data_IF_547034325950
#
_entry.id   IF_547034325950
#
_cell.length_a   1.000
_cell.length_b   1.000
_cell.length_c   1.000
_cell.angle_alpha   90.00
_cell.angle_beta   90.00
_cell.angle_gamma   90.00
#
_symmetry.space_group_name_H-M   'P 1'
#
loop_
_entity.id
_entity.type
_entity.pdbx_description
1 polymer ?
#
# COMPACT_ATOMS: atom_id res chain seq x y z
N UNK A 1 0.00 21.96 8.25
CA UNK A 1 -0.57 21.44 7.38
C UNK A 1 -1.43 20.45 8.56
N UNK A 2 -2.43 19.62 8.25
CA UNK A 2 -2.92 18.99 9.23
C UNK A 2 -1.61 17.44 8.99
N UNK A 3 -1.56 16.89 10.06
CA UNK A 3 -0.15 16.15 10.29
C UNK A 3 -0.75 14.85 9.62
N UNK A 4 -2.67 14.50 9.82
CA UNK A 4 -3.17 13.26 9.60
C UNK A 4 -3.36 13.36 7.66
N UNK A 5 -3.24 14.29 7.00
CA UNK A 5 -2.88 14.29 5.97
C UNK A 5 -1.68 14.03 5.51
N UNK A 6 -0.65 14.48 5.95
CA UNK A 6 0.59 14.44 5.81
C UNK A 6 1.07 12.79 6.14
N UNK A 7 0.51 12.22 7.18
CA UNK A 7 0.74 10.57 7.01
C UNK A 7 -0.36 9.66 6.18
N UNK A 8 -0.74 10.06 5.57
CA UNK A 8 -1.68 9.48 4.34
C UNK A 8 -0.14 9.64 2.88
N UNK A 9 -0.17 11.02 2.68
CA UNK A 9 0.99 11.24 1.65
C UNK A 9 1.78 10.05 2.24
N UNK A 10 2.11 10.17 3.08
CA UNK A 10 3.63 9.43 3.59
C UNK A 10 3.90 7.85 3.42
N UNK A 11 2.36 7.51 3.79
CA UNK A 11 2.09 6.27 3.87
C UNK A 11 1.26 5.36 2.59
N UNK A 12 1.12 5.94 1.37
CA UNK A 12 0.11 5.64 0.13
C UNK A 12 0.67 4.22 -0.49
N UNK A 13 2.20 4.45 -0.62
CA UNK A 13 3.04 3.70 -1.34
C UNK A 13 2.73 2.22 -1.30
N UNK A 14 2.81 1.32 -2.38
CA UNK A 14 3.31 -0.52 -2.01
C UNK A 14 2.85 -0.99 -1.35
N UNK A 15 1.74 -0.64 -0.55
CA UNK A 15 1.12 -1.05 0.73
C UNK A 15 1.94 -1.12 2.15
N UNK A 16 2.47 -0.35 1.96
CA UNK A 16 3.65 0.39 3.19
C UNK A 16 4.66 -0.11 2.96
N UNK A 17 5.49 0.75 3.30
CA UNK A 17 7.11 0.53 3.77
C UNK A 17 7.82 0.41 4.96
N UNK A 18 8.46 -0.83 5.77
CA UNK A 18 8.94 -0.70 6.56
C UNK A 18 10.35 0.10 7.30
N UNK A 19 10.23 0.33 8.18
CA UNK A 19 11.45 1.06 8.38
C UNK A 19 12.88 0.15 8.05
N UNK A 20 13.21 -0.48 7.80
CA UNK A 20 14.62 -1.51 7.12
C UNK A 20 14.14 -1.63 5.80
N UNK A 21 13.16 -1.66 5.18
CA UNK A 21 13.09 -1.19 3.82
C UNK A 21 13.49 -0.07 3.34
N UNK A 22 13.05 1.29 4.11
CA UNK A 22 13.16 2.58 3.81
C UNK A 22 14.34 2.66 3.72
N UNK A 23 15.73 2.50 5.00
CA UNK A 23 16.53 2.38 5.27
C UNK A 23 17.73 1.99 3.58
N UNK A 24 17.12 0.99 3.11
CA UNK A 24 17.33 0.08 2.03
C UNK A 24 17.19 1.76 0.88
N UNK A 25 16.26 1.78 0.78
CA UNK A 25 15.54 2.52 -0.27
C UNK A 25 16.31 4.00 0.05
N UNK A 26 17.32 4.55 0.60
CA UNK A 26 17.81 5.87 0.99
C UNK A 26 16.39 6.27 1.62
N UNK A 27 15.38 6.18 1.86
CA UNK A 27 14.21 7.07 2.86
C UNK A 27 15.09 7.40 4.37
N UNK A 28 14.47 8.58 4.93
CA UNK A 28 14.35 8.51 5.98
C UNK A 28 14.23 7.31 6.93
N UNK A 29 14.56 7.15 8.05
CA UNK A 29 14.48 5.83 8.62
C UNK A 29 13.22 5.40 9.81
N UNK A 30 11.86 5.42 9.32
CA UNK A 30 10.69 5.07 9.82
C UNK A 30 9.95 4.61 9.12
N UNK A 31 8.88 3.84 10.16
CA UNK A 31 7.67 3.21 9.01
C UNK A 31 6.80 4.18 8.18
N UNK A 32 6.58 3.43 7.13
CA UNK A 32 5.32 4.47 6.22
C UNK A 32 4.47 3.05 5.51
N UNK A 33 4.20 2.40 6.94
CA UNK A 33 3.25 1.38 6.86
C UNK A 33 1.62 2.34 7.24
N UNK A 34 0.65 2.21 6.15
CA UNK A 34 -0.62 2.59 6.95
C UNK A 34 -1.16 1.93 7.87
N UNK A 35 -1.95 3.26 8.87
CA UNK A 35 -2.06 2.37 10.40
C UNK A 35 -3.50 2.64 10.36
N UNK A 36 -4.26 4.11 9.72
CA UNK A 36 -5.91 4.58 10.14
C UNK A 36 -6.43 3.54 8.90
N UNK A 37 -8.09 3.65 9.00
CA UNK A 37 -8.73 3.27 7.97
C UNK A 37 -8.60 4.76 6.33
N UNK A 38 -8.26 5.60 6.75
CA UNK A 38 -8.44 6.49 5.89
C UNK A 38 -7.09 6.29 4.55
N UNK A 39 -5.89 6.09 5.72
CA UNK A 39 -4.72 6.07 5.30
C UNK A 39 -4.30 4.35 4.31
N UNK A 40 -4.99 3.38 4.77
CA UNK A 40 -5.08 1.96 4.21
C UNK A 40 -6.28 2.34 2.80
N UNK A 41 -7.71 2.84 2.88
CA UNK A 41 -8.39 3.44 1.90
C UNK A 41 -7.15 3.96 0.74
N UNK A 42 -6.67 5.17 1.25
CA UNK A 42 -5.72 5.79 0.24
C UNK A 42 -4.65 5.11 -0.24
N UNK A 43 -3.60 4.40 0.35
CA UNK A 43 -3.17 3.08 -0.04
C UNK A 43 -3.55 2.53 -1.28
N UNK A 44 -4.89 1.48 -0.27
CA UNK A 44 -5.37 0.92 -1.54
C UNK A 44 -5.67 1.40 -2.84
N UNK A 45 -6.35 2.21 -2.80
CA UNK A 45 -7.16 3.05 -3.85
C UNK A 45 -5.70 3.24 -5.23
N UNK A 46 -4.45 3.72 -4.96
CA UNK A 46 -3.42 4.26 -5.35
C UNK A 46 -2.62 3.16 -6.02
N UNK A 47 -2.76 1.82 -4.86
CA UNK A 47 -1.79 0.46 -5.54
C UNK A 47 -2.95 -0.05 -6.73
N UNK A 48 -4.24 0.38 -6.76
CA UNK A 48 -5.07 -0.03 -7.27
C UNK A 48 -5.07 0.63 -9.53
N UNK A 49 -4.08 1.85 -9.24
CA UNK A 49 -3.96 2.37 -10.35
C UNK A 49 -2.60 1.83 -11.28
N UNK A 50 -2.50 2.03 -12.37
CA UNK A 50 -1.83 2.08 -13.43
C UNK A 50 -1.58 3.37 -14.43
N UNK A 51 -0.69 4.41 -13.94
CA UNK A 51 -0.92 5.75 -14.37
C UNK A 51 -2.57 6.51 -14.08
N UNK A 52 -3.37 6.64 -14.93
CA UNK A 52 -4.75 7.12 -14.57
C UNK A 52 -5.67 5.82 -15.14
N UNK A 53 -5.18 4.15 -15.43
CA UNK A 53 -5.99 3.44 -15.34
C UNK A 53 -6.18 3.00 -14.15
N UNK A 54 -7.75 2.01 -13.87
CA UNK A 54 -7.88 1.70 -12.74
C UNK A 54 -8.26 -0.06 -12.92
N UNK A 55 -7.49 -0.94 -12.38
CA UNK A 55 -6.75 -1.68 -13.05
C UNK A 55 -7.45 -3.02 -11.26
N UNK A 56 -7.42 -4.05 -11.65
CA UNK A 56 -8.12 -5.42 -11.01
C UNK A 56 -7.19 -5.70 -10.10
N UNK A 57 -7.58 -6.38 -8.60
CA UNK A 57 -6.14 -6.87 -7.87
C UNK A 57 -5.63 -7.51 -7.97
N UNK A 58 -5.97 -8.28 -8.80
CA UNK A 58 -4.98 -9.65 -9.57
C UNK A 58 -4.04 -8.97 -10.90
N UNK A 59 -4.28 -7.93 -11.36
CA UNK A 59 -3.85 -7.60 -12.18
C UNK A 59 -2.91 -6.31 -12.00
N UNK A 60 -3.07 -5.45 -10.57
CA UNK A 60 -1.81 -4.97 -9.56
C UNK A 60 -1.17 -5.87 -8.80
N UNK A 61 -1.47 -7.10 -7.98
CA UNK A 61 -0.78 -8.03 -7.56
C UNK A 61 0.68 -8.60 -8.18
N UNK A 62 -0.13 -8.73 -9.93
CA UNK A 62 1.12 -9.58 -10.57
C UNK A 62 2.35 -8.22 -10.68
N UNK A 63 1.42 -7.48 -11.42
CA UNK A 63 2.68 -5.85 -11.26
C UNK A 63 3.61 -5.79 -10.28
N UNK A 64 2.53 -5.59 -8.87
CA UNK A 64 4.09 -5.85 -7.67
C UNK A 64 4.96 -7.10 -8.02
N UNK A 65 4.20 -8.88 -7.81
CA UNK A 65 5.46 -9.70 -8.23
C UNK A 65 6.28 -9.31 -9.45
N UNK A 66 6.30 -8.86 -10.56
CA UNK A 66 6.93 -8.73 -11.29
C UNK A 66 8.12 -7.63 -10.91
N UNK A 67 7.37 -6.44 -10.36
CA UNK A 67 8.54 -5.53 -10.47
C UNK A 67 9.39 -5.88 -9.11
N UNK A 68 8.64 -5.89 -7.83
CA UNK A 68 9.96 -6.50 -6.80
C UNK A 68 10.26 -7.61 -6.33
N UNK A 69 9.74 -8.67 -7.19
CA UNK A 69 10.20 -9.66 -7.15
C UNK A 69 8.77 -10.91 -6.37
N UNK A 70 8.64 -11.75 -6.44
CA UNK A 70 7.14 -13.10 -6.12
C UNK A 70 7.56 -13.44 -5.23
N UNK A 71 8.67 -13.16 -3.91
CA UNK A 71 8.42 -13.43 -3.10
C UNK A 71 8.24 -12.45 -1.67
N UNK A 72 8.54 -11.13 -2.34
CA UNK A 72 9.04 -10.16 -1.86
C UNK A 72 7.86 -9.54 -0.55
N UNK A 73 8.53 -9.17 0.58
CA UNK A 73 7.06 -9.02 1.63
C UNK A 73 6.16 -7.73 1.16
N UNK A 74 6.09 -7.06 0.56
CA UNK A 74 5.08 -6.26 0.17
C UNK A 74 4.16 -7.37 -0.76
N UNK A 75 4.17 -8.16 -1.25
CA UNK A 75 2.84 -8.64 -1.75
C UNK A 75 2.08 -9.39 -0.63
N UNK A 76 2.43 -9.96 0.45
CA UNK A 76 1.92 -10.38 1.49
C UNK A 76 1.14 -9.18 2.13
N UNK A 77 1.67 -7.88 2.29
CA UNK A 77 0.77 -6.88 2.65
C UNK A 77 0.00 -6.26 2.06
N UNK A 78 0.15 -6.60 0.59
CA UNK A 78 -0.68 -5.75 -0.53
C UNK A 78 -2.49 -6.67 -0.17
N UNK A 79 -1.66 -8.36 -0.33
CA UNK A 79 -2.87 -9.09 -0.04
C UNK A 79 -3.51 -9.03 1.25
N UNK A 80 -3.12 -8.47 2.21
CA UNK A 80 -3.55 -8.14 3.66
C UNK A 80 -4.71 -7.43 3.76
N UNK A 81 -3.82 -6.41 3.24
CA UNK A 81 -4.18 -4.87 3.09
C UNK A 81 -6.22 -5.11 1.78
N UNK A 82 -5.88 -6.11 1.01
CA UNK A 82 -6.97 -6.28 0.01
C UNK A 82 -8.15 -7.07 0.87
N UNK A 83 -7.83 -7.58 1.37
CA UNK A 83 -8.78 -8.77 2.58
C UNK A 83 -9.24 -7.87 3.49
N UNK A 84 -8.71 -7.03 3.80
CA UNK A 84 -9.23 -6.14 5.26
C UNK A 84 -10.11 -5.03 4.24
N UNK A 85 -10.06 -4.40 3.02
CA UNK A 85 -10.88 -3.39 2.85
C UNK A 85 -12.25 -4.42 1.72
N UNK A 86 -12.15 -5.43 1.49
CA UNK A 86 -13.30 -6.20 0.93
C UNK A 86 -14.21 -6.64 2.00
N UNK A 87 -13.39 -6.66 3.42
CA UNK A 87 -13.70 -7.05 4.59
C UNK A 87 -15.05 -5.78 4.94
N UNK A 88 -14.55 -4.72 4.94
CA UNK A 88 -15.13 -3.51 5.22
C UNK A 88 -16.50 -3.19 4.84
N UNK A 89 -16.22 -3.67 3.22
CA UNK A 89 -17.04 -3.51 2.58
C UNK A 89 -18.48 -4.38 2.46
N UNK A 90 -18.75 -5.55 2.99
CA UNK A 90 -19.53 -6.52 3.75
C UNK A 90 -19.98 -6.12 5.33
N UNK A 91 -19.59 -5.12 5.87
CA UNK A 91 -20.47 -4.86 6.99
C UNK A 91 -21.32 -3.13 7.07
N UNK A 92 -21.39 -2.48 5.99
CA UNK A 92 -22.04 -1.62 5.32
C UNK A 92 -23.24 -1.69 4.25
#
# INVERSE_FOLDING_TARGET
MDERIVRIIERHIGAGIPADEARVLGLPDKDYLPLSPEEKIVAYADNLLSGSRLTSFEESLHRFKNLLGIDHPAIERFLKLHKEIEGWKREG
#
